data_IF_815675930315
#
_entry.id   IF_815675930315
#
_cell.length_a   1.000
_cell.length_b   1.000
_cell.length_c   1.000
_cell.angle_alpha   90.00
_cell.angle_beta   90.00
_cell.angle_gamma   90.00
#
_symmetry.space_group_name_H-M   'P 1'
#
loop_
_entity.id
_entity.type
_entity.pdbx_description
1 polymer ?
#
# COMPACT_ATOMS: atom_id res chain seq x y z
N UNK A 1 1.94 21.86 21.88
CA UNK A 1 2.53 21.04 20.84
C UNK A 1 2.45 21.28 19.29
N UNK A 2 3.84 21.59 18.51
CA UNK A 2 3.82 22.59 17.61
C UNK A 2 2.79 21.21 16.29
N UNK A 3 1.80 21.67 15.57
CA UNK A 3 0.83 21.03 14.94
C UNK A 3 2.20 20.96 13.69
N UNK A 4 2.84 19.53 13.15
CA UNK A 4 3.64 19.25 12.16
C UNK A 4 2.60 19.28 11.10
N UNK A 5 2.49 20.04 10.27
CA UNK A 5 1.76 19.64 8.79
C UNK A 5 3.06 19.51 7.24
N UNK A 6 2.49 18.23 6.79
CA UNK A 6 3.12 18.04 5.28
C UNK A 6 2.44 19.52 4.54
N UNK A 7 3.75 19.70 3.83
CA UNK A 7 3.66 20.55 2.90
C UNK A 7 3.96 19.81 1.48
N UNK A 8 3.72 20.40 -0.06
CA UNK A 8 4.42 20.61 -1.39
C UNK A 8 5.53 19.93 -1.19
N UNK A 9 6.52 20.06 -0.54
CA UNK A 9 8.08 19.60 -0.34
C UNK A 9 8.31 18.29 0.11
N UNK A 10 7.27 17.72 0.84
CA UNK A 10 6.83 16.38 1.45
C UNK A 10 6.58 15.40 0.06
N UNK A 11 6.44 16.08 -0.62
CA UNK A 11 5.60 15.63 -1.58
C UNK A 11 6.64 15.08 -3.05
N UNK A 12 6.01 13.55 -3.61
CA UNK A 12 6.62 13.70 -5.31
C UNK A 12 6.57 14.79 -6.41
N UNK A 13 7.19 15.10 -6.52
CA UNK A 13 7.36 16.32 -7.40
C UNK A 13 6.38 16.16 -8.78
N UNK A 14 5.44 17.15 -8.84
CA UNK A 14 5.02 16.62 -10.22
C UNK A 14 3.46 15.80 -9.69
N UNK A 15 3.32 15.42 -8.65
CA UNK A 15 2.62 13.78 -7.98
C UNK A 15 1.17 14.61 -8.26
N UNK A 16 0.84 16.00 -7.76
CA UNK A 16 -0.53 16.41 -7.57
C UNK A 16 -1.70 16.41 -8.73
N UNK A 17 -0.85 16.53 -10.04
CA UNK A 17 -1.01 16.54 -11.51
C UNK A 17 -0.50 15.67 -12.57
N UNK A 18 0.20 14.84 -12.20
CA UNK A 18 1.29 13.31 -13.49
C UNK A 18 0.66 12.20 -12.89
N UNK A 19 0.41 12.24 -11.18
CA UNK A 19 0.25 10.19 -11.13
C UNK A 19 -1.04 10.36 -10.67
N UNK A 20 -1.45 9.15 -10.87
CA UNK A 20 -2.64 8.09 -10.09
C UNK A 20 -2.33 7.92 -8.72
N UNK A 21 -3.10 8.11 -7.90
CA UNK A 21 -3.52 8.36 -6.51
C UNK A 21 -3.73 6.82 -6.02
N UNK A 22 -4.47 5.74 -6.96
CA UNK A 22 -4.94 4.64 -6.86
C UNK A 22 -4.07 3.58 -5.68
N UNK A 23 -3.45 2.84 -4.55
CA UNK A 23 -2.74 2.85 -3.92
C UNK A 23 -1.61 3.29 -3.02
N UNK A 24 -1.99 4.45 -3.38
CA UNK A 24 -1.44 5.93 -3.11
C UNK A 24 -1.31 6.17 -1.88
N UNK A 25 -0.30 6.89 -0.82
CA UNK A 25 -0.59 7.54 0.25
C UNK A 25 -0.37 8.57 -0.54
N UNK A 26 -1.46 9.60 -0.23
CA UNK A 26 -1.82 11.20 -0.98
C UNK A 26 -2.22 12.21 0.57
N UNK A 27 -1.67 13.40 0.16
CA UNK A 27 -1.69 13.75 1.33
C UNK A 27 -2.50 15.41 1.15
N UNK A 28 -3.56 15.41 1.91
CA UNK A 28 -4.69 16.42 2.13
C UNK A 28 -4.13 17.85 2.22
N UNK A 29 -4.66 19.12 1.21
CA UNK A 29 -4.08 20.42 2.03
C UNK A 29 -4.63 20.58 3.02
N UNK A 30 -4.06 21.09 3.71
CA UNK A 30 -4.29 21.94 5.35
C UNK A 30 -5.22 22.82 5.28
N UNK A 31 -5.93 23.49 4.39
CA UNK A 31 -6.88 24.20 4.16
C UNK A 31 -7.91 23.51 3.56
N UNK A 32 -7.58 22.23 3.76
CA UNK A 32 -9.21 21.53 3.29
C UNK A 32 -9.84 20.74 4.39
N UNK A 33 -9.00 20.54 5.69
CA UNK A 33 -9.52 20.23 6.88
C UNK A 33 -9.51 21.72 7.79
N UNK A 34 -10.55 21.25 8.76
CA UNK A 34 -11.49 22.03 9.81
C UNK A 34 -10.27 22.04 10.59
N UNK A 35 -10.44 23.52 11.51
CA UNK A 35 -8.92 23.55 12.31
C UNK A 35 -9.06 23.19 13.22
N UNK A 36 -9.62 21.88 13.94
CA UNK A 36 -9.62 20.88 14.98
C UNK A 36 -9.00 19.50 14.44
N UNK A 37 -9.07 19.30 13.28
CA UNK A 37 -8.09 18.50 12.46
C UNK A 37 -6.93 18.63 11.64
N UNK A 38 -6.93 20.36 11.75
CA UNK A 38 -5.29 20.43 11.38
C UNK A 38 -4.28 20.13 11.84
N UNK A 39 -3.59 18.70 11.41
CA UNK A 39 -2.41 18.11 11.75
C UNK A 39 -2.28 16.89 11.01
N UNK A 40 -0.80 16.62 10.86
CA UNK A 40 -0.24 16.04 10.02
C UNK A 40 -1.04 14.41 9.92
N UNK A 41 -1.83 13.84 10.97
CA UNK A 41 -2.39 12.65 11.09
C UNK A 41 -3.65 12.64 10.03
N UNK A 42 -4.11 13.63 10.24
CA UNK A 42 -5.36 13.92 9.34
C UNK A 42 -5.24 14.54 7.46
N UNK A 43 -3.78 14.15 7.55
CA UNK A 43 -3.41 14.66 6.15
C UNK A 43 -3.15 13.68 5.48
N UNK A 44 -2.86 12.77 5.88
CA UNK A 44 -2.49 11.41 5.39
C UNK A 44 -3.71 10.26 4.69
N UNK A 45 -3.72 10.24 3.57
CA UNK A 45 -4.72 9.00 3.36
C UNK A 45 -4.17 8.57 2.16
N UNK A 46 -5.02 7.03 2.23
CA UNK A 46 -4.77 6.04 1.11
C UNK A 46 -5.60 6.38 -0.11
N UNK A 47 -5.40 6.76 -1.37
CA UNK A 47 -6.27 6.43 -2.50
C UNK A 47 -6.98 5.30 -2.50
N UNK A 48 -7.52 5.28 -2.66
CA UNK A 48 -8.56 3.42 -3.01
C UNK A 48 -8.84 3.65 -4.18
N UNK A 49 -9.95 4.72 -5.21
CA UNK A 49 -10.54 4.51 -6.39
C UNK A 49 -11.08 5.84 -6.77
N UNK A 50 -11.91 5.98 -7.89
CA UNK A 50 -12.74 6.85 -8.22
C UNK A 50 -12.09 7.99 -9.68
N UNK A 51 -12.46 8.12 -10.09
CA UNK A 51 -11.77 8.96 -11.96
C UNK A 51 -11.24 9.84 -11.23
N UNK A 52 -11.30 10.70 -10.22
CA UNK A 52 -10.36 11.69 -10.05
C UNK A 52 -8.97 11.09 -9.19
N UNK A 53 -8.69 9.94 -8.86
CA UNK A 53 -7.52 9.70 -8.99
C UNK A 53 -6.36 9.48 -9.87
N UNK A 54 -7.05 9.51 -11.37
CA UNK A 54 -6.35 9.24 -12.44
C UNK A 54 -6.71 10.85 -13.57
N UNK A 55 -5.52 11.59 -13.10
CA UNK A 55 -5.60 12.95 -13.83
C UNK A 55 -5.83 13.03 -15.46
N UNK A 56 -5.85 11.78 -15.78
CA UNK A 56 -6.11 11.88 -17.35
C UNK A 56 -7.25 11.80 -17.66
N UNK A 57 -8.48 11.45 -16.72
CA UNK A 57 -9.73 11.52 -16.70
C UNK A 57 -10.64 12.20 -16.30
N UNK A 58 -11.94 12.84 -16.70
CA UNK A 58 -12.49 13.97 -16.44
C UNK A 58 -13.25 14.23 -15.01
N UNK A 59 -13.42 12.71 -14.60
CA UNK A 59 -13.51 13.10 -12.87
C UNK A 59 -13.45 13.13 -11.85
N UNK A 60 -13.56 14.06 -10.70
CA UNK A 60 -13.08 14.86 -9.67
C UNK A 60 -12.75 13.47 -8.51
N UNK A 61 -13.96 12.42 -8.32
CA UNK A 61 -14.32 12.28 -6.89
C UNK A 61 -12.88 10.84 -7.14
N UNK A 62 -12.22 11.48 -5.75
CA UNK A 62 -11.00 10.61 -5.44
C UNK A 62 -12.01 9.75 -3.84
N UNK A 63 -12.18 8.43 -3.67
CA UNK A 63 -12.28 7.45 -2.80
C UNK A 63 -11.27 7.20 -1.69
N UNK A 64 -11.15 7.89 -0.68
CA UNK A 64 -10.06 7.37 0.18
C UNK A 64 -10.09 7.59 1.85
N UNK A 65 -9.10 6.44 2.18
CA UNK A 65 -9.29 6.01 3.16
C UNK A 65 -7.82 7.04 4.45
N UNK A 66 -8.34 7.23 5.35
CA UNK A 66 -7.32 8.18 6.30
C UNK A 66 -6.90 6.95 7.00
N UNK A 67 -5.23 7.52 7.03
CA UNK A 67 -4.53 6.32 7.81
C UNK A 67 -4.34 6.43 9.29
N UNK A 68 -5.30 7.35 10.04
CA UNK A 68 -5.01 7.67 11.34
C UNK A 68 -6.19 7.08 11.81
N UNK A 69 -7.38 7.25 11.63
CA UNK A 69 -8.65 6.76 11.88
C UNK A 69 -9.53 5.67 11.24
N UNK A 70 -8.93 5.48 10.10
CA UNK A 70 -9.73 4.48 8.77
C UNK A 70 -11.00 4.70 8.43
N UNK A 71 -11.14 6.78 8.52
CA UNK A 71 -12.23 7.04 7.63
C UNK A 71 -12.28 7.32 6.29
N UNK A 72 -13.24 6.47 6.08
CA UNK A 72 -13.55 6.60 4.43
C UNK A 72 -14.13 7.58 3.84
N UNK A 73 -14.10 8.66 2.63
CA UNK A 73 -14.60 9.22 2.21
C UNK A 73 -14.20 9.70 1.16
N UNK A 74 -15.16 10.72 0.79
CA UNK A 74 -14.99 10.94 -1.11
C UNK A 74 -14.68 12.68 -0.67
N UNK A 75 -13.29 12.62 -1.78
CA UNK A 75 -12.69 13.79 -2.08
C UNK A 75 -12.77 14.27 -3.38
N UNK A 76 -11.97 15.57 -3.42
CA UNK A 76 -11.88 15.69 -5.32
C UNK A 76 -10.01 16.03 -5.05
N UNK A 77 -9.57 15.42 -6.49
CA UNK A 77 -8.28 15.41 -6.54
C UNK A 77 -7.34 16.83 -5.73
N UNK A 78 -8.05 18.07 -6.41
CA UNK A 78 -7.64 19.36 -5.74
C UNK A 78 -7.38 19.78 -4.47
N UNK A 79 -7.92 18.84 -3.69
CA UNK A 79 -8.11 19.00 -2.46
C UNK A 79 -6.77 18.21 -1.78
N UNK A 80 -5.96 17.81 -2.41
CA UNK A 80 -4.46 16.71 -2.07
C UNK A 80 -3.43 17.23 -2.82
N UNK A 81 -2.70 17.74 -1.81
CA UNK A 81 -0.70 18.41 -2.51
C UNK A 81 -0.29 17.02 -3.31
N UNK A 82 -0.65 15.73 -3.44
CA UNK A 82 -0.22 15.11 -4.00
C UNK A 82 0.55 13.63 -2.97
N UNK A 83 1.38 12.70 -3.78
CA UNK A 83 1.51 11.52 -3.29
C UNK A 83 2.94 12.14 -2.35
N UNK A 84 2.82 11.73 -0.85
CA UNK A 84 3.84 11.09 -0.21
C UNK A 84 5.33 10.94 -0.50
N UNK A 85 6.32 11.55 -0.19
CA UNK A 85 7.78 10.64 -0.16
C UNK A 85 7.99 9.89 0.45
N UNK A 86 8.19 8.33 0.20
CA UNK A 86 8.14 7.69 1.15
C UNK A 86 9.06 7.58 2.53
N UNK A 87 10.38 8.25 1.97
CA UNK A 87 11.24 8.45 3.01
C UNK A 87 10.61 9.52 4.30
N UNK A 88 9.72 10.23 3.83
CA UNK A 88 9.43 11.27 4.76
C UNK A 88 7.87 10.46 5.94
N UNK A 89 7.44 9.63 5.04
CA UNK A 89 6.29 9.14 5.71
C UNK A 89 6.53 8.14 7.14
N UNK A 90 5.88 9.16 8.62
CA UNK A 90 6.63 8.60 9.61
C UNK A 90 5.80 6.89 9.95
N UNK A 91 7.10 6.32 10.95
CA UNK A 91 6.71 5.44 11.80
C UNK A 91 4.76 5.05 11.73
N UNK A 92 4.60 5.62 12.55
CA UNK A 92 2.90 6.01 13.17
C UNK A 92 2.00 5.27 11.44
N UNK A 93 2.59 6.38 11.13
CA UNK A 93 1.80 6.23 9.41
C UNK A 93 1.88 4.80 9.12
N UNK A 94 3.43 4.62 8.65
CA UNK A 94 3.77 2.75 7.99
C UNK A 94 2.77 2.06 8.62
N UNK A 95 2.93 1.80 10.09
CA UNK A 95 1.77 0.74 10.86
C UNK A 95 0.90 0.89 10.77
N UNK A 96 0.28 1.95 10.28
CA UNK A 96 -1.15 1.77 10.07
C UNK A 96 -1.33 1.38 8.68
N UNK A 97 -0.66 1.85 7.43
CA UNK A 97 -0.54 1.32 6.49
C UNK A 97 -0.70 -0.01 6.53
N UNK A 98 0.17 -1.01 6.89
CA UNK A 98 0.66 -2.36 7.10
C UNK A 98 -0.55 -2.77 7.16
N UNK A 99 -1.53 -2.51 7.89
CA UNK A 99 -2.78 -3.36 7.63
C UNK A 99 -3.97 -2.91 7.19
N UNK A 100 -3.65 -2.17 5.96
CA UNK A 100 -4.32 -2.32 5.05
C UNK A 100 -4.49 -2.63 3.55
N UNK A 101 -5.53 -2.92 2.62
CA UNK A 101 -5.06 -3.53 1.32
C UNK A 101 -5.66 -2.71 0.60
N UNK A 102 -5.35 -2.84 -0.87
CA UNK A 102 -6.04 -1.86 -1.98
C UNK A 102 -7.40 -2.19 -1.99
N UNK A 103 -7.91 -3.49 -1.73
CA UNK A 103 -9.42 -3.55 -1.85
C UNK A 103 -9.70 -4.70 -1.18
N UNK A 104 -10.76 -4.67 -0.44
CA UNK A 104 -11.08 -5.40 0.64
C UNK A 104 -12.71 -6.69 0.07
N UNK A 105 -11.78 -8.04 0.00
CA UNK A 105 -12.81 -8.79 -0.84
C UNK A 105 -14.24 -8.93 -0.20
N UNK A 106 -15.48 -8.99 -0.71
CA UNK A 106 -16.65 -9.12 -0.02
C UNK A 106 -16.56 -10.05 0.71
N UNK A 107 -15.90 -11.56 0.15
CA UNK A 107 -16.35 -12.75 1.10
C UNK A 107 -15.19 -12.78 2.33
N UNK A 108 -14.30 -11.62 2.85
CA UNK A 108 -13.04 -11.81 4.14
C UNK A 108 -13.94 -12.57 5.18
N UNK A 109 -15.27 -12.75 5.41
CA UNK A 109 -16.19 -13.08 6.89
C UNK A 109 -16.19 -14.66 6.54
N UNK A 110 -16.08 -15.17 5.64
CA UNK A 110 -16.72 -16.69 5.02
C UNK A 110 -15.60 -17.39 4.83
N UNK A 111 -14.12 -16.75 5.05
CA UNK A 111 -13.65 -17.77 4.27
C UNK A 111 -11.99 -18.04 5.47
N UNK A 112 -11.14 -18.75 5.12
CA UNK A 112 -9.65 -18.95 6.22
C UNK A 112 -8.95 -18.09 4.80
N UNK A 113 -7.85 -17.45 5.51
CA UNK A 113 -6.65 -16.58 4.56
C UNK A 113 -6.14 -17.62 4.19
N UNK A 114 -5.53 -17.76 2.89
CA UNK A 114 -4.79 -18.58 2.34
C UNK A 114 -3.56 -18.06 2.72
N UNK A 115 -3.32 -16.71 2.84
CA UNK A 115 -1.85 -16.64 3.15
C UNK A 115 -2.03 -15.09 4.48
N UNK A 116 -0.93 -15.12 5.07
CA UNK A 116 -0.89 -13.76 5.98
C UNK A 116 0.23 -12.64 5.48
N UNK A 117 0.08 -11.70 5.64
CA UNK A 117 1.14 -10.80 4.96
C UNK A 117 1.33 -9.92 6.14
N UNK A 118 2.49 -9.48 6.37
CA UNK A 118 3.34 -8.85 7.03
C UNK A 118 4.54 -7.57 6.81
N UNK A 119 4.35 -6.87 7.55
CA UNK A 119 5.28 -5.49 7.30
C UNK A 119 6.19 -4.76 8.25
N UNK A 120 7.22 -4.91 8.35
CA UNK A 120 8.11 -4.25 9.57
C UNK A 120 8.99 -2.66 8.99
N UNK A 121 9.04 -2.12 9.86
CA UNK A 121 10.04 -0.94 9.67
C UNK A 121 11.27 -1.36 9.99
N UNK A 122 12.34 -0.57 9.65
CA UNK A 122 14.02 -0.56 9.65
C UNK A 122 14.36 -1.31 11.59
N UNK A 123 13.22 -0.66 12.18
CA UNK A 123 13.92 -1.68 13.42
C UNK A 123 12.98 -2.70 14.14
N UNK A 124 12.75 -3.38 13.17
CA UNK A 124 11.73 -4.58 13.30
C UNK A 124 10.30 -4.47 14.12
N UNK A 125 9.82 -3.78 14.33
CA UNK A 125 8.52 -3.46 14.78
C UNK A 125 7.72 -3.67 13.87
N UNK A 126 6.35 -4.45 13.90
CA UNK A 126 5.47 -4.31 13.12
C UNK A 126 3.82 -4.49 13.96
N UNK A 127 3.09 -4.47 13.14
CA UNK A 127 1.56 -5.19 13.62
C UNK A 127 1.35 -6.75 13.05
N UNK A 128 -0.02 -6.83 14.05
CA UNK A 128 -0.52 -8.09 13.53
C UNK A 128 -0.50 -8.35 11.92
N UNK A 129 -0.45 -9.92 11.96
CA UNK A 129 -0.67 -10.22 10.35
C UNK A 129 -1.88 -9.94 9.63
N UNK A 130 -2.16 -9.46 8.39
CA UNK A 130 -3.10 -9.09 7.68
C UNK A 130 -3.51 -10.57 6.82
N UNK A 131 -4.51 -11.04 7.07
CA UNK A 131 -5.14 -12.54 5.63
C UNK A 131 -5.40 -12.02 4.74
N UNK A 132 -5.11 -12.94 3.84
CA UNK A 132 -4.88 -12.91 2.28
C UNK A 132 -5.53 -13.65 1.98
N UNK A 133 -6.43 -13.53 0.71
CA UNK A 133 -7.64 -14.66 0.41
C UNK A 133 -6.74 -14.83 -1.03
N UNK A 134 -5.89 -14.42 -1.60
CA UNK A 134 -5.75 -14.51 -3.31
C UNK A 134 -4.32 -14.25 -3.43
N UNK A 135 -3.53 -15.35 -4.03
CA UNK A 135 -2.36 -14.77 -4.81
C UNK A 135 -2.47 -13.52 -5.40
N UNK A 136 -3.51 -12.79 -5.91
CA UNK A 136 -3.70 -11.21 -6.63
C UNK A 136 -3.85 -10.83 -5.28
N UNK A 137 -4.55 -11.15 -4.45
CA UNK A 137 -4.84 -9.81 -3.19
C UNK A 137 -3.03 -10.11 -1.91
N UNK A 138 -2.45 -10.85 -2.47
CA UNK A 138 -1.24 -11.14 -1.36
C UNK A 138 0.14 -10.07 -2.66
N UNK A 139 -0.10 -10.15 -3.52
CA UNK A 139 0.90 -9.51 -4.63
C UNK A 139 0.26 -8.29 -4.24
N UNK A 140 -1.28 -7.58 -4.59
CA UNK A 140 -1.61 -6.08 -4.31
C UNK A 140 -1.27 -5.51 -2.74
N UNK A 141 -1.01 -6.62 -1.71
CA UNK A 141 -0.54 -5.93 -0.46
C UNK A 141 0.80 -5.69 -0.29
N UNK A 142 1.57 -6.48 -1.27
CA UNK A 142 2.96 -6.33 -1.29
C UNK A 142 3.34 -5.04 -2.34
N UNK A 143 2.56 -4.61 -3.28
CA UNK A 143 2.53 -3.87 -4.09
C UNK A 143 2.16 -2.29 -3.07
N UNK A 144 1.21 -2.10 -2.48
CA UNK A 144 0.74 -1.23 -1.47
C UNK A 144 1.73 -0.82 -0.67
N UNK A 145 2.45 -2.07 0.19
CA UNK A 145 3.18 -1.80 1.03
C UNK A 145 4.83 -1.77 0.37
N UNK A 146 5.52 -1.97 -0.45
CA UNK A 146 6.83 -1.72 -0.97
C UNK A 146 7.30 -0.80 -1.01
N UNK A 147 6.78 0.44 -1.32
CA UNK A 147 7.29 1.97 -1.45
C UNK A 147 8.19 2.58 0.19
N UNK A 148 6.97 2.03 1.12
CA UNK A 148 7.03 2.93 2.47
C UNK A 148 7.64 1.68 3.64
N UNK A 149 7.82 0.05 3.22
CA UNK A 149 7.75 -0.27 4.58
C UNK A 149 9.45 -0.79 4.29
N UNK A 150 9.89 -0.86 5.21
CA UNK A 150 11.36 -1.60 5.24
C UNK A 150 11.57 -3.36 4.93
N UNK A 151 10.78 -4.05 5.20
CA UNK A 151 10.52 -5.48 5.03
C UNK A 151 9.12 -6.19 5.00
N UNK A 152 8.97 -6.54 4.16
CA UNK A 152 7.41 -7.55 3.58
C UNK A 152 7.48 -8.64 3.82
N UNK A 153 6.43 -9.81 4.57
CA UNK A 153 6.93 -11.10 4.29
C UNK A 153 5.64 -11.67 4.43
N UNK A 154 5.03 -12.48 3.06
CA UNK A 154 4.28 -13.59 2.85
C UNK A 154 3.96 -15.14 3.39
N UNK A 155 3.27 -15.27 4.53
CA UNK A 155 3.97 -16.73 4.83
C UNK A 155 2.16 -17.58 4.35
N UNK A 156 2.29 -18.65 4.26
CA UNK A 156 0.98 -19.64 4.13
C UNK A 156 0.47 -19.52 4.96
N UNK A 157 -0.31 -21.21 4.75
CA UNK A 157 -0.95 -21.19 6.11
C UNK A 157 -0.98 -21.66 7.30
N UNK A 158 0.63 -22.40 7.26
CA UNK A 158 1.14 -23.41 7.69
C UNK A 158 2.59 -22.55 8.48
N UNK A 159 2.16 -21.33 8.53
CA UNK A 159 3.51 -20.59 8.61
C UNK A 159 4.67 -20.47 8.24
N UNK A 160 5.01 -20.66 6.33
CA UNK A 160 6.07 -21.17 5.54
C UNK A 160 6.13 -19.50 5.25
N UNK A 161 7.25 -18.97 5.41
CA UNK A 161 7.43 -17.65 4.36
C UNK A 161 7.82 -18.20 3.00
N UNK A 162 6.47 -17.51 2.18
CA UNK A 162 6.67 -17.60 0.85
C UNK A 162 7.26 -16.51 -0.21
N UNK A 163 7.39 -15.50 0.44
CA UNK A 163 7.47 -14.43 -0.47
C UNK A 163 7.92 -13.07 0.82
N UNK A 164 9.49 -12.80 0.17
CA UNK A 164 10.07 -11.90 0.83
C UNK A 164 10.37 -10.86 0.32
N UNK A 165 10.55 -9.59 0.93
CA UNK A 165 10.97 -8.31 -0.10
C UNK A 165 12.05 -7.64 1.50
N UNK A 166 12.96 -6.78 1.29
CA UNK A 166 13.76 -6.05 2.51
C UNK A 166 14.00 -4.97 0.79
N UNK A 167 13.57 -3.38 1.64
CA UNK A 167 14.30 -2.57 0.42
C UNK A 167 13.93 -2.35 -0.55
N UNK A 168 12.31 -2.98 -0.94
CA UNK A 168 11.76 -3.00 -1.99
C UNK A 168 12.39 -4.19 -2.89
N UNK A 169 13.32 -5.08 -2.61
CA UNK A 169 14.08 -6.21 -3.40
C UNK A 169 13.37 -7.59 -3.11
N UNK A 170 13.21 -8.64 -3.68
CA UNK A 170 12.80 -9.66 -3.40
C UNK A 170 13.97 -10.39 -3.40
N UNK A 171 13.95 -11.10 -1.74
CA UNK A 171 14.74 -11.69 -0.90
C UNK A 171 14.43 -13.24 -1.11
N UNK A 172 13.10 -13.56 -0.69
CA UNK A 172 12.53 -15.05 -1.35
C UNK A 172 11.16 -14.64 -1.90
N UNK A 173 11.17 -16.18 -2.87
CA UNK A 173 11.82 -17.13 -3.15
C UNK A 173 13.50 -16.67 -3.92
N UNK A 174 14.23 -17.35 -3.38
CA UNK A 174 15.57 -16.89 -4.59
C UNK A 174 15.86 -16.58 -5.73
N UNK A 175 16.47 -16.19 -6.58
CA UNK A 175 16.68 -16.25 -8.24
C UNK A 175 16.55 -17.91 -8.46
N UNK A 176 17.66 -18.32 -7.65
CA UNK A 176 17.61 -20.04 -7.86
C UNK A 176 16.72 -20.74 -7.38
N UNK A 177 15.74 -20.26 -6.57
CA UNK A 177 14.32 -21.48 -6.65
C UNK A 177 13.76 -20.94 -7.27
N UNK A 178 13.44 -20.06 -7.71
CA UNK A 178 12.73 -19.08 -9.01
C UNK A 178 12.91 -19.88 -10.23
N UNK A 179 14.07 -20.20 -11.05
CA UNK A 179 14.89 -20.78 -12.07
C UNK A 179 14.38 -22.13 -11.76
N UNK A 180 14.92 -22.68 -10.57
CA UNK A 180 14.34 -24.35 -10.33
C UNK A 180 12.66 -24.72 -10.75
N UNK A 181 12.19 -23.80 -10.07
CA UNK A 181 10.80 -23.91 -10.31
C UNK A 181 10.23 -23.77 -11.83
N UNK A 182 10.41 -22.61 -12.49
CA UNK A 182 10.50 -22.46 -13.71
C UNK A 182 10.86 -23.40 -14.54
N UNK A 183 12.08 -24.47 -14.30
CA UNK A 183 12.56 -25.14 -15.06
C UNK A 183 11.95 -26.39 -14.68
N UNK A 184 11.48 -26.82 -13.61
CA UNK A 184 10.43 -27.76 -13.84
C UNK A 184 8.85 -27.25 -14.53
N UNK A 185 8.43 -26.38 -14.41
CA UNK A 185 7.35 -25.73 -14.92
C UNK A 185 7.24 -26.35 -16.73
N UNK A 186 8.56 -25.60 -17.09
CA UNK A 186 8.59 -26.25 -18.17
C UNK A 186 8.94 -27.58 -18.90
N UNK A 187 9.42 -28.34 -18.11
CA UNK A 187 9.46 -29.75 -18.18
C UNK A 187 7.84 -30.82 -18.39
N UNK A 188 6.91 -30.00 -17.59
CA UNK A 188 5.48 -30.35 -16.80
C UNK A 188 4.68 -29.98 -17.96
N UNK A 189 5.04 -28.79 -18.80
CA UNK A 189 4.48 -28.42 -19.76
C UNK A 189 3.10 -27.85 -19.37
N UNK A 190 3.35 -26.67 -17.98
CA UNK A 190 2.30 -26.01 -17.64
C UNK A 190 2.22 -24.47 -17.98
N UNK A 191 1.92 -24.31 -18.97
CA UNK A 191 2.42 -22.64 -19.41
C UNK A 191 1.50 -21.54 -18.72
N UNK A 192 1.87 -20.86 -17.84
CA UNK A 192 1.24 -19.98 -17.26
C UNK A 192 2.41 -18.80 -17.59
N UNK A 193 2.30 -17.63 -17.92
CA UNK A 193 2.85 -16.52 -18.21
C UNK A 193 3.05 -15.87 -16.94
N UNK A 194 4.01 -15.18 -16.13
CA UNK A 194 3.83 -14.25 -15.00
C UNK A 194 4.41 -13.19 -16.14
N UNK A 195 3.86 -11.65 -16.23
CA UNK A 195 4.88 -10.68 -16.78
C UNK A 195 5.59 -10.17 -14.94
N UNK A 196 6.34 -10.43 -15.11
CA UNK A 196 7.48 -9.64 -13.91
C UNK A 196 7.50 -7.91 -14.33
#
# INVERSE_FOLDING_TARGET
MDKKLFTMEDCIKDSDYKEDYEGKIIVMRPETLKDQYRDERFQLWLGGSGFGCDPSLRGRAVFATCLYDNEHAEWRRENFLGTIKPEVLPDWARLKLSQMKPHSSAHEREQTPKYSGYSFLENGRYKAGVGLYSEKEAMEYVELQKPYQHRIMICDRDDFNVLEFIKGEMIHPSKEDLEAFLSEQEQSGNSMRMNL
#
